data_IF_747724181219
#
_entry.id   IF_747724181219
#
_cell.length_a   1.000
_cell.length_b   1.000
_cell.length_c   1.000
_cell.angle_alpha   90.00
_cell.angle_beta   90.00
_cell.angle_gamma   90.00
#
_symmetry.space_group_name_H-M   'P 1'
#
loop_
_entity.id
_entity.type
_entity.pdbx_description
1 polymer ?
#
# COMPACT_ATOMS: atom_id res chain seq x y z
N UNK A 1 -4.33 -1.79 -5.69
CA UNK A 1 -3.46 -1.81 -5.50
C UNK A 1 -2.75 -1.92 -3.96
N UNK A 2 -1.90 -2.85 -3.42
CA UNK A 2 -1.66 -3.04 -1.87
C UNK A 2 0.07 -2.82 -1.71
N UNK A 3 0.46 -1.88 -1.44
CA UNK A 3 2.01 -2.25 -1.21
C UNK A 3 2.62 -2.09 0.15
N UNK A 4 3.79 -2.61 0.25
CA UNK A 4 5.27 -2.49 1.42
C UNK A 4 5.03 -1.12 1.83
N UNK A 5 5.33 -0.74 2.98
CA UNK A 5 5.19 1.01 3.47
C UNK A 5 6.81 1.08 3.97
N UNK A 6 8.15 1.23 3.25
CA UNK A 6 9.24 1.21 3.48
C UNK A 6 9.85 2.16 2.87
N UNK A 7 9.31 3.53 2.08
CA UNK A 7 10.36 3.80 1.35
C UNK A 7 10.16 5.45 1.47
N UNK A 8 10.36 6.32 2.44
CA UNK A 8 10.51 7.74 2.61
C UNK A 8 9.14 8.99 2.00
N UNK A 9 10.17 8.55 0.60
CA UNK A 9 9.96 9.50 -0.53
C UNK A 9 9.28 9.00 -2.15
N UNK A 10 9.50 7.34 -1.78
CA UNK A 10 9.11 6.87 -2.84
C UNK A 10 7.80 6.42 -2.98
N UNK A 11 7.26 5.92 -1.50
CA UNK A 11 5.99 5.54 -1.59
C UNK A 11 4.79 6.73 -1.89
N UNK A 12 5.31 7.69 -1.86
CA UNK A 12 4.54 8.92 -2.38
C UNK A 12 4.16 9.20 -4.27
N UNK A 13 5.44 8.23 -4.45
CA UNK A 13 5.64 9.04 -6.33
C UNK A 13 5.80 7.53 -6.96
N UNK A 14 6.04 6.19 -6.45
CA UNK A 14 6.32 4.74 -7.33
C UNK A 14 5.44 4.90 -8.39
N UNK A 15 4.01 4.56 -7.22
CA UNK A 15 2.74 4.35 -7.36
C UNK A 15 2.54 4.94 -8.68
N UNK A 16 2.53 5.86 -8.79
CA UNK A 16 2.19 7.29 -9.62
C UNK A 16 3.04 7.18 -10.42
N UNK A 17 4.11 6.59 -10.53
CA UNK A 17 4.97 6.30 -12.30
C UNK A 17 4.90 4.74 -12.67
N UNK A 18 4.63 4.10 -11.72
CA UNK A 18 4.41 2.37 -12.32
C UNK A 18 2.65 2.61 -12.75
N UNK A 19 2.17 3.40 -12.55
CA UNK A 19 0.35 2.88 -13.26
C UNK A 19 0.46 4.29 -14.28
N UNK A 20 1.26 5.26 -14.10
CA UNK A 20 1.23 6.30 -15.67
C UNK A 20 0.58 5.37 -16.87
N UNK A 21 0.15 5.70 -17.52
CA UNK A 21 -1.12 7.56 -17.24
C UNK A 21 -2.14 7.05 -16.43
N UNK A 22 -2.23 6.08 -15.87
CA UNK A 22 -3.26 5.80 -14.84
C UNK A 22 -3.26 6.63 -13.63
N UNK A 23 -3.73 7.65 -12.97
CA UNK A 23 -3.73 8.33 -11.96
C UNK A 23 -4.20 7.50 -10.51
N UNK A 24 -3.31 7.46 -9.48
CA UNK A 24 -3.47 6.71 -8.33
C UNK A 24 -4.08 7.32 -7.01
N UNK A 25 -5.00 7.22 -6.43
CA UNK A 25 -5.34 7.63 -5.56
C UNK A 25 -4.80 6.73 -4.13
N UNK A 26 -3.87 7.71 -3.61
CA UNK A 26 -3.29 6.99 -2.08
C UNK A 26 -4.04 7.06 -0.81
N UNK A 27 -4.32 5.87 -0.50
CA UNK A 27 -4.96 6.16 1.22
C UNK A 27 -4.47 6.19 2.15
N UNK A 28 -4.45 7.61 2.89
CA UNK A 28 -4.15 7.78 4.23
C UNK A 28 -3.78 8.18 5.13
N UNK A 29 -2.90 8.24 6.77
CA UNK A 29 -3.62 8.64 7.82
C UNK A 29 -4.48 9.80 7.51
N UNK A 30 -5.64 10.21 8.24
CA UNK A 30 -5.83 11.86 8.28
C UNK A 30 -4.77 12.67 8.92
N UNK A 31 -4.09 12.41 9.58
CA UNK A 31 -3.07 13.16 10.14
C UNK A 31 -2.16 13.80 8.80
N UNK A 32 -1.87 13.03 8.21
CA UNK A 32 -0.95 13.14 6.75
C UNK A 32 -1.66 14.20 5.70
N UNK A 33 -2.88 14.74 6.29
CA UNK A 33 -3.95 16.02 4.99
C UNK A 33 -4.33 16.89 6.18
N UNK A 34 -3.69 16.96 7.64
CA UNK A 34 -3.65 17.55 8.65
C UNK A 34 -2.47 18.37 9.25
N UNK A 35 -1.53 18.37 8.08
CA UNK A 35 -0.23 18.48 8.91
C UNK A 35 0.01 20.40 7.80
N UNK A 36 0.50 21.04 8.39
CA UNK A 36 0.47 22.38 7.90
C UNK A 36 1.48 22.62 6.95
N UNK A 37 0.79 23.71 5.80
CA UNK A 37 1.21 23.40 4.34
C UNK A 37 1.21 22.32 3.61
N UNK A 38 2.08 21.17 3.94
CA UNK A 38 2.10 20.16 3.21
C UNK A 38 0.45 19.58 2.80
N UNK A 39 -0.65 19.16 4.29
CA UNK A 39 -1.98 19.06 4.47
C UNK A 39 -2.94 19.54 2.76
N UNK A 40 -2.42 20.74 2.82
CA UNK A 40 -3.03 21.49 1.18
C UNK A 40 -3.04 20.87 0.09
N UNK A 41 -1.59 20.18 0.03
CA UNK A 41 -0.95 19.87 -0.93
C UNK A 41 -1.54 18.54 -1.65
N UNK A 42 -1.42 17.86 -0.65
CA UNK A 42 -2.03 16.09 -0.59
C UNK A 42 -3.12 15.86 -1.10
N UNK A 43 -3.91 16.32 -0.77
CA UNK A 43 -5.62 16.15 -1.54
C UNK A 43 -4.92 15.91 -3.08
N UNK A 44 -4.31 17.31 -3.87
CA UNK A 44 -4.11 17.36 -4.81
C UNK A 44 -3.28 16.16 -5.31
N UNK A 45 -2.35 15.64 -4.95
CA UNK A 45 -1.30 14.61 -4.88
C UNK A 45 -1.97 12.94 -4.92
N UNK A 46 -3.45 13.29 -4.51
CA UNK A 46 -4.09 11.74 -4.43
C UNK A 46 -4.28 11.13 -3.42
N UNK A 47 -4.37 12.17 -2.26
CA UNK A 47 -4.34 11.65 -0.87
C UNK A 47 -5.77 11.18 -0.69
N UNK A 48 -6.43 10.09 -0.08
CA UNK A 48 -7.29 9.65 0.58
C UNK A 48 -7.17 9.52 1.53
N UNK A 49 -7.85 10.48 2.98
CA UNK A 49 -8.26 10.54 4.10
C UNK A 49 -8.98 9.08 4.67
N UNK A 50 -8.31 8.18 5.16
CA UNK A 50 -9.04 7.18 6.21
C UNK A 50 -9.98 8.02 7.28
N UNK A 51 -11.23 7.50 7.22
CA UNK A 51 -12.52 8.10 7.89
C UNK A 51 -11.77 8.15 9.82
N UNK A 52 -12.32 8.67 10.28
CA UNK A 52 -12.48 8.93 12.21
C UNK A 52 -13.92 8.74 12.10
N UNK A 53 -14.76 9.04 11.81
CA UNK A 53 -16.10 9.42 12.02
C UNK A 53 -17.23 8.80 11.27
N UNK A 54 -18.28 8.87 11.13
CA UNK A 54 -19.29 8.20 10.28
C UNK A 54 -19.45 9.30 8.95
N UNK A 55 -19.32 10.74 9.48
CA UNK A 55 -20.08 11.31 7.93
C UNK A 55 -18.97 11.33 6.96
N UNK A 56 -17.20 11.13 7.75
CA UNK A 56 -16.00 10.91 7.13
C UNK A 56 -16.06 9.75 6.49
N UNK A 57 -16.75 8.55 7.31
CA UNK A 57 -16.83 7.56 6.42
C UNK A 57 -17.75 7.67 4.88
N UNK A 58 -19.03 8.56 4.58
CA UNK A 58 -19.81 8.51 4.01
C UNK A 58 -19.12 9.20 2.55
N UNK A 59 -17.99 10.39 2.83
CA UNK A 59 -17.07 10.93 1.96
C UNK A 59 -16.39 10.27 1.32
N UNK A 60 -15.42 9.48 2.23
CA UNK A 60 -14.54 8.21 1.86
C UNK A 60 -15.09 6.99 0.83
N UNK A 61 -16.20 6.59 1.24
CA UNK A 61 -16.59 5.61 0.07
C UNK A 61 -16.98 6.90 -1.07
N UNK A 62 -17.93 7.80 -1.23
CA UNK A 62 -17.65 8.41 -2.32
C UNK A 62 -17.18 8.97 -3.26
N UNK A 63 -15.36 9.46 -2.63
CA UNK A 63 -14.52 9.10 -3.04
C UNK A 63 -13.87 8.31 -3.61
N UNK A 64 -13.74 7.23 -3.07
CA UNK A 64 -13.61 5.52 -3.46
C UNK A 64 -14.36 5.19 -4.76
N UNK A 65 -15.44 5.67 -4.89
CA UNK A 65 -16.44 5.82 -5.98
C UNK A 65 -16.08 6.45 -6.95
N UNK A 66 -15.94 7.41 -6.91
CA UNK A 66 -15.36 8.28 -7.96
C UNK A 66 -14.13 7.61 -8.59
N UNK A 67 -13.04 7.52 -7.77
CA UNK A 67 -11.59 6.58 -8.29
C UNK A 67 -12.30 5.87 -9.04
N UNK A 68 -13.04 4.74 -8.41
CA UNK A 68 -13.26 3.57 -9.58
C UNK A 68 -13.97 3.85 -10.78
N UNK A 69 -14.97 5.04 -10.79
CA UNK A 69 -15.35 5.12 -11.95
C UNK A 69 -14.80 5.97 -12.97
N UNK A 70 -13.61 6.66 -12.32
CA UNK A 70 -12.34 7.27 -13.58
C UNK A 70 -11.26 5.98 -13.84
N UNK A 71 -11.79 5.00 -13.09
CA UNK A 71 -10.85 3.95 -13.92
C UNK A 71 -9.40 3.87 -12.43
N UNK A 72 -9.15 4.61 -12.04
CA UNK A 72 -7.77 5.15 -11.30
C UNK A 72 -7.56 4.63 -10.80
N UNK A 73 -6.41 4.53 -10.24
CA UNK A 73 -5.72 2.80 -9.14
C UNK A 73 -6.15 3.75 -7.80
N UNK A 74 -6.24 2.54 -6.62
CA UNK A 74 -6.64 2.87 -5.57
C UNK A 74 -5.33 2.20 -5.10
N UNK A 75 -4.70 3.10 -3.65
CA UNK A 75 -3.27 2.43 -3.46
C UNK A 75 -3.27 2.55 -1.71
N UNK A 76 -3.18 1.26 -1.31
CA UNK A 76 -3.30 1.00 0.09
C UNK A 76 -2.34 0.33 0.66
N UNK A 77 -1.54 1.13 1.88
CA UNK A 77 -0.11 0.49 2.50
C UNK A 77 -0.68 0.03 4.05
N UNK A 78 -1.17 -1.91 3.66
CA UNK A 78 -1.86 -2.27 4.70
C UNK A 78 -0.52 -2.26 5.94
N UNK A 79 0.19 -1.72 6.16
CA UNK A 79 1.24 -2.02 7.71
C UNK A 79 1.09 -1.04 7.55
N UNK A 80 0.38 -0.14 7.43
CA UNK A 80 -0.38 1.13 8.08
C UNK A 80 0.56 2.15 8.56
N UNK A 81 1.98 2.01 9.35
CA UNK A 81 2.96 3.22 9.34
C UNK A 81 4.36 2.54 8.50
N UNK A 82 4.99 3.76 8.50
CA UNK A 82 5.94 3.42 7.18
C UNK A 82 7.35 2.66 8.53
N UNK A 83 7.97 1.90 8.07
CA UNK A 83 9.37 1.55 8.55
C UNK A 83 10.26 1.87 7.56
N UNK A 84 11.43 3.02 7.58
CA UNK A 84 11.77 3.24 7.00
C UNK A 84 13.44 2.45 6.62
N UNK A 85 13.08 1.98 5.22
CA UNK A 85 13.97 1.28 4.75
C UNK A 85 14.16 -0.76 5.14
N UNK A 86 13.12 -0.77 5.31
CA UNK A 86 12.45 -2.21 6.06
C UNK A 86 12.53 -3.31 4.98
N UNK A 87 13.28 -4.55 5.20
CA UNK A 87 13.62 -5.25 4.33
C UNK A 87 12.64 -6.27 4.06
N UNK A 88 11.92 -6.85 5.18
CA UNK A 88 10.73 -7.60 5.47
C UNK A 88 9.16 -7.58 5.21
N UNK A 89 8.05 -7.92 5.35
CA UNK A 89 6.83 -7.79 5.16
C UNK A 89 6.29 -8.13 6.55
N UNK A 90 5.47 -6.72 7.28
CA UNK A 90 5.42 -6.78 9.08
C UNK A 90 3.64 -7.46 8.66
N UNK A 91 3.33 -8.10 9.52
CA UNK A 91 2.07 -8.81 9.49
C UNK A 91 0.31 -7.95 9.20
N UNK A 92 0.16 -7.80 8.45
CA UNK A 92 -1.12 -6.76 7.88
C UNK A 92 -2.74 -7.80 8.70
N UNK A 93 -3.50 -6.69 8.46
CA UNK A 93 -5.04 -7.27 8.68
C UNK A 93 -5.50 -6.92 7.52
N UNK A 94 -6.91 -7.59 7.31
CA UNK A 94 -7.43 -8.36 6.14
C UNK A 94 -8.65 -6.76 5.99
N UNK A 95 -8.83 -6.15 6.96
CA UNK A 95 -9.67 -4.65 6.79
C UNK A 95 -9.75 -3.92 5.78
N UNK A 96 -8.89 -3.72 5.43
CA UNK A 96 -8.94 -2.91 3.94
C UNK A 96 -8.79 -3.86 2.35
N UNK A 97 -8.88 -5.42 2.86
CA UNK A 97 -9.77 -6.15 1.79
C UNK A 97 -11.40 -5.93 1.46
N UNK A 98 -11.95 -5.85 2.30
CA UNK A 98 -13.49 -5.70 2.31
C UNK A 98 -13.69 -4.62 0.75
N UNK A 99 -12.64 -3.55 0.71
CA UNK A 99 -13.04 -2.88 -0.47
C UNK A 99 -13.05 -3.98 -1.96
N UNK A 100 -11.89 -4.62 -2.21
CA UNK A 100 -12.18 -5.08 -3.76
C UNK A 100 -13.22 -6.10 -3.26
N UNK A 101 -12.97 -6.91 -2.49
CA UNK A 101 -14.20 -7.94 -2.19
C UNK A 101 -15.51 -7.62 -2.41
N UNK A 102 -15.78 -6.44 -2.07
CA UNK A 102 -17.18 -5.73 -2.53
C UNK A 102 -17.25 -4.93 -3.39
N UNK A 103 -16.52 -4.65 -4.37
CA UNK A 103 -16.13 -3.52 -5.45
C UNK A 103 -15.64 -4.81 -6.03
N UNK A 104 -15.69 -6.33 -6.54
CA UNK A 104 -14.79 -6.93 -7.30
C UNK A 104 -13.92 -6.73 -7.96
N UNK A 105 -13.10 -5.58 -7.66
CA UNK A 105 -12.17 -5.49 -8.40
C UNK A 105 -11.04 -6.14 -8.28
N UNK A 106 -10.06 -6.20 -9.26
CA UNK A 106 -8.70 -7.02 -9.06
C UNK A 106 -7.56 -6.56 -8.57
N UNK A 107 -6.65 -7.14 -7.71
CA UNK A 107 -5.87 -6.46 -6.47
C UNK A 107 -4.75 -7.14 -6.93
N UNK A 108 -3.60 -6.03 -7.09
CA UNK A 108 -2.45 -5.94 -7.38
C UNK A 108 -1.53 -5.82 -6.10
N UNK A 109 -0.25 -6.55 -5.74
CA UNK A 109 0.28 -5.92 -5.00
C UNK A 109 2.03 -5.16 -5.60
N UNK A 110 2.24 -4.05 -4.61
CA UNK A 110 3.81 -4.10 -5.21
C UNK A 110 4.40 -3.94 -3.72
N UNK A 111 5.76 -4.40 -4.48
CA UNK A 111 6.68 -4.88 -3.64
C UNK A 111 8.41 -4.47 -3.87
N UNK A 112 8.38 -3.09 -3.15
CA UNK A 112 9.96 -2.47 -3.54
C UNK A 112 10.80 -3.29 -2.41
N UNK A 113 11.95 -3.10 -2.96
CA UNK A 113 13.10 -4.23 -2.78
C UNK A 113 13.74 -3.03 -2.70
N UNK A 114 15.66 -3.37 -2.32
CA UNK A 114 16.16 -2.25 -2.29
C UNK A 114 17.53 -3.68 -2.60
N UNK A 115 18.14 -3.33 -3.33
CA UNK A 115 19.20 -4.49 -4.27
C UNK A 115 20.39 -3.33 -4.47
N UNK A 116 21.48 -4.70 -4.43
CA UNK A 116 22.82 -4.01 -4.83
C UNK A 116 22.92 -3.63 -6.45
N UNK A 117 23.11 -1.52 -6.29
CA UNK A 117 23.07 -1.25 -7.39
C UNK A 117 24.57 -1.19 -8.25
N UNK A 118 24.34 -0.31 -8.97
CA UNK A 118 25.85 -0.21 -10.14
C UNK A 118 26.92 0.61 -9.33
N UNK A 119 26.18 1.07 -8.16
CA UNK A 119 27.27 2.38 -7.52
C UNK A 119 27.13 1.30 -6.32
N UNK A 120 28.45 1.55 -5.31
CA UNK A 120 28.00 0.51 -4.09
C UNK A 120 27.91 1.10 -2.85
N UNK A 121 27.40 2.88 -2.97
CA UNK A 121 26.83 3.38 -1.85
C UNK A 121 25.36 3.78 -2.26
N UNK A 122 25.08 3.49 -3.15
CA UNK A 122 23.27 3.69 -3.66
C UNK A 122 22.64 2.63 -3.86
N UNK A 123 22.05 2.04 -2.94
CA UNK A 123 20.66 0.62 -3.37
C UNK A 123 19.83 1.32 -4.63
N UNK A 124 19.51 0.11 -5.18
CA UNK A 124 18.82 0.57 -6.76
C UNK A 124 17.55 -0.29 -6.07
N UNK A 125 16.55 0.60 -6.23
CA UNK A 125 15.07 0.26 -5.40
C UNK A 125 14.54 -0.54 -7.27
N UNK A 126 14.25 -2.14 -6.76
CA UNK A 126 13.47 -2.72 -7.48
C UNK A 126 12.22 -3.00 -7.03
N UNK A 127 11.24 -2.46 -7.85
CA UNK A 127 9.49 -2.53 -7.53
C UNK A 127 8.82 -3.51 -8.69
N UNK A 128 8.45 -4.65 -7.60
CA UNK A 128 7.51 -6.10 -8.51
C UNK A 128 6.35 -5.47 -8.37
N UNK A 129 5.57 -5.74 -9.45
CA UNK A 129 4.12 -5.73 -9.46
C UNK A 129 3.63 -7.19 -9.79
N UNK A 130 3.12 -7.44 -8.67
CA UNK A 130 2.07 -9.32 -9.18
C UNK A 130 0.52 -9.23 -8.97
N UNK A 131 -0.38 -10.20 -9.69
CA UNK A 131 -1.53 -9.74 -9.79
C UNK A 131 -2.17 -9.83 -11.18
N UNK A 132 -3.14 -10.15 -11.45
CA UNK A 132 -4.53 -9.77 -11.02
C UNK A 132 -4.25 -10.68 -9.83
N UNK A 133 -4.94 -10.73 -8.58
CA UNK A 133 -5.46 -11.65 -7.93
C UNK A 133 -6.96 -10.80 -7.44
N UNK A 134 -7.84 -12.21 -7.54
CA UNK A 134 -9.32 -11.81 -7.44
C UNK A 134 -10.13 -12.27 -6.31
N UNK A 135 -11.24 -11.80 -5.48
CA UNK A 135 -11.84 -12.40 -4.25
C UNK A 135 -12.59 -13.87 -4.48
N UNK A 136 -12.68 -14.76 -4.40
CA UNK A 136 -13.24 -15.93 -4.53
C UNK A 136 -14.61 -16.06 -4.42
N UNK A 137 -15.90 -15.36 -5.42
CA UNK A 137 -16.69 -15.19 -4.78
C UNK A 137 -18.06 -16.47 -4.24
N UNK A 138 -17.44 -17.47 -4.24
CA UNK A 138 -17.97 -18.87 -3.94
C UNK A 138 -17.88 -19.19 -2.36
N UNK A 139 -16.98 -18.02 -1.44
CA UNK A 139 -17.00 -17.81 -0.19
C UNK A 139 -17.41 -17.13 0.43
N UNK A 140 -17.96 -16.89 1.93
CA UNK A 140 -18.06 -15.96 2.58
C UNK A 140 -17.50 -14.78 2.73
N UNK A 141 -17.84 -13.40 2.88
CA UNK A 141 -17.05 -12.18 2.40
C UNK A 141 -15.97 -12.23 3.44
N UNK A 142 -15.91 -12.73 4.81
CA UNK A 142 -15.10 -12.98 5.59
C UNK A 142 -13.85 -14.21 5.04
N UNK A 143 -13.95 -14.72 4.79
CA UNK A 143 -13.10 -15.90 4.12
C UNK A 143 -12.64 -15.41 2.82
N UNK A 144 -13.54 -14.65 1.89
CA UNK A 144 -12.37 -14.06 0.74
C UNK A 144 -11.85 -13.25 1.22
N UNK A 145 -12.09 -11.89 1.76
CA UNK A 145 -10.90 -11.25 2.41
C UNK A 145 -9.65 -11.55 3.07
N UNK A 146 -10.11 -12.91 3.92
CA UNK A 146 -8.57 -13.33 4.65
C UNK A 146 -7.88 -14.03 3.58
N UNK A 147 -8.45 -14.66 2.10
CA UNK A 147 -7.92 -15.70 1.70
C UNK A 147 -6.82 -14.54 0.62
N UNK A 148 -7.70 -13.27 0.20
CA UNK A 148 -6.97 -12.62 -0.46
C UNK A 148 -5.99 -11.74 -0.10
N UNK A 149 -6.01 -11.55 1.38
CA UNK A 149 -5.02 -11.28 2.16
C UNK A 149 -3.45 -11.98 2.04
N UNK A 150 -4.08 -13.17 2.31
CA UNK A 150 -3.05 -13.91 2.60
C UNK A 150 -2.35 -14.48 1.23
N UNK A 151 -3.05 -14.19 0.47
CA UNK A 151 -2.45 -14.72 -0.77
C UNK A 151 -1.56 -12.97 -1.55
N UNK A 152 -1.93 -11.96 -1.21
CA UNK A 152 -0.91 -10.72 -1.52
C UNK A 152 0.21 -10.67 -0.41
N UNK A 153 -0.21 -10.81 1.21
CA UNK A 153 1.17 -11.06 2.04
C UNK A 153 1.71 -12.15 1.59
N UNK A 154 1.40 -13.31 1.10
CA UNK A 154 2.71 -14.26 0.87
C UNK A 154 3.27 -13.81 -0.33
N UNK A 155 2.95 -13.06 -1.35
CA UNK A 155 3.33 -12.69 -2.81
C UNK A 155 4.45 -11.65 -2.43
N UNK A 156 4.18 -10.50 -1.22
CA UNK A 156 4.64 -9.57 -1.05
C UNK A 156 5.72 -10.42 -0.27
N UNK A 157 5.93 -11.20 0.65
CA UNK A 157 6.77 -12.04 1.71
C UNK A 157 8.06 -12.20 0.24
N UNK A 158 7.57 -13.78 -0.27
CA UNK A 158 8.55 -13.84 -1.52
C UNK A 158 9.43 -12.77 -1.83
N UNK A 159 8.71 -11.79 -2.60
CA UNK A 159 9.33 -10.65 -3.27
C UNK A 159 10.27 -10.21 -2.23
N UNK A 160 10.28 -9.76 -0.90
CA UNK A 160 10.97 -9.33 -0.40
C UNK A 160 12.40 -10.20 -0.17
N UNK A 161 12.30 -11.50 -0.03
CA UNK A 161 13.86 -12.45 -0.03
C UNK A 161 14.81 -11.62 -1.44
N UNK A 162 14.00 -10.93 -2.42
CA UNK A 162 15.05 -10.13 -3.03
C UNK A 162 16.32 -9.20 -2.99
N UNK A 163 15.71 -8.82 -1.45
CA UNK A 163 16.06 -7.92 -1.26
C UNK A 163 18.11 -7.96 -0.87
N UNK A 164 18.98 -7.55 -1.59
CA UNK A 164 20.55 -7.61 -1.00
C UNK A 164 21.06 -6.64 -0.47
N UNK A 165 20.53 -5.46 -0.01
CA UNK A 165 20.62 -4.71 1.01
C UNK A 165 20.15 -3.95 1.99
N UNK A 166 20.51 -4.13 3.19
CA UNK A 166 19.77 -3.90 4.46
C UNK A 166 20.58 -2.99 4.68
N UNK A 167 19.69 -1.52 4.80
CA UNK A 167 20.33 0.01 4.64
C UNK A 167 20.15 0.27 6.06
N UNK A 168 19.01 -0.13 6.78
CA UNK A 168 18.80 -0.25 8.28
C UNK A 168 18.13 -1.15 8.98
N UNK A 169 19.15 -1.40 10.10
CA UNK A 169 18.56 -3.13 10.87
C UNK A 169 18.38 -2.94 12.04
N UNK A 170 16.49 -3.17 11.83
CA UNK A 170 15.29 -3.11 13.23
C UNK A 170 15.58 -4.43 14.04
N UNK A 171 16.02 -3.76 15.64
CA UNK A 171 16.17 -4.81 16.57
C UNK A 171 15.13 -4.79 17.40
N UNK A 172 14.54 -5.99 18.04
CA UNK A 172 13.54 -5.45 18.81
C UNK A 172 14.30 -5.35 20.53
N UNK A 173 13.59 -4.11 20.81
CA UNK A 173 14.34 -3.94 22.36
C UNK A 173 13.69 -4.53 23.31
N UNK A 174 14.87 -5.16 23.88
CA UNK A 174 14.47 -6.13 25.27
C UNK A 174 13.45 -5.29 26.68
N UNK A 175 12.94 -5.71 26.56
CA UNK A 175 12.41 -5.31 27.96
C UNK A 175 13.03 -5.79 29.05
N UNK A 176 13.87 -4.25 29.61
CA UNK A 176 14.55 -5.21 31.08
C UNK A 176 13.97 -5.69 32.38
#
# INVERSE_FOLDING_TARGET
>A
MYGNHTHPLGDAVIPTLVNHPVDVATIVHPNNVSMPFLGRITPYLGAVPLPDDRVAMKHFLEALEHVIQKKNCIMIYPEAHIWPYYTKIRPFKDSSFRYPVQTHLPVFCLTNTYQRGKREDVPQIVTYIDGPFYANESLPAKDQKRMLRDQVYKTMCERAKNNTVELVRYVRERDE
#
